data_IF_169651742148
#
_entry.id   IF_169651742148
#
_cell.length_a   1.000
_cell.length_b   1.000
_cell.length_c   1.000
_cell.angle_alpha   90.00
_cell.angle_beta   90.00
_cell.angle_gamma   90.00
#
_symmetry.space_group_name_H-M   'P 1'
#
loop_
_entity.id
_entity.type
_entity.pdbx_description
1 polymer ?
#
# COMPACT_ATOMS: atom_id res chain seq x y z
N UNK A 1 -34.67 13.94 -23.85
CA UNK A 1 -34.61 14.97 -24.43
C UNK A 1 -33.61 15.42 -25.33
N UNK A 2 -33.41 15.01 -26.82
CA UNK A 2 -32.28 14.83 -27.47
C UNK A 2 -32.07 16.30 -27.52
N UNK A 3 -30.53 16.66 -28.42
CA UNK A 3 -30.34 17.99 -29.05
C UNK A 3 -29.10 17.41 -30.05
N UNK A 4 -29.15 17.50 -31.14
CA UNK A 4 -28.47 17.11 -32.17
C UNK A 4 -27.82 18.77 -32.24
N UNK A 5 -26.53 18.94 -32.70
CA UNK A 5 -25.85 20.12 -33.25
C UNK A 5 -25.23 19.82 -34.35
N UNK A 6 -25.47 20.76 -35.22
CA UNK A 6 -25.15 20.56 -36.88
C UNK A 6 -23.49 20.99 -37.51
N UNK A 7 -22.77 20.29 -38.20
CA UNK A 7 -21.32 20.80 -38.61
C UNK A 7 -21.72 21.03 -39.80
N UNK A 8 -21.30 22.36 -40.11
CA UNK A 8 -20.51 22.94 -41.36
C UNK A 8 -19.55 24.20 -41.47
N UNK A 9 -18.41 24.19 -42.08
CA UNK A 9 -17.19 24.21 -42.25
C UNK A 9 -16.69 25.43 -42.69
N UNK A 10 -15.27 25.29 -42.47
CA UNK A 10 -14.11 26.06 -43.26
C UNK A 10 -13.80 27.82 -42.70
N UNK A 11 -12.45 28.14 -42.09
CA UNK A 11 -11.98 29.79 -42.27
C UNK A 11 -11.30 29.68 -41.53
N UNK A 12 -9.69 29.89 -41.02
CA UNK A 12 -8.48 30.34 -39.95
C UNK A 12 -7.98 31.24 -39.17
N UNK A 13 -7.83 31.09 -38.48
CA UNK A 13 -6.40 31.82 -38.06
C UNK A 13 -6.36 31.17 -36.18
N UNK A 14 -4.87 30.81 -36.05
CA UNK A 14 -4.22 30.74 -35.07
C UNK A 14 -3.96 31.96 -34.00
N UNK A 15 -3.61 32.02 -32.59
CA UNK A 15 -3.25 31.37 -31.70
C UNK A 15 -3.90 31.69 -30.30
N UNK A 16 -3.60 30.40 -28.75
CA UNK A 16 -3.78 30.55 -27.77
C UNK A 16 -5.21 29.27 -27.28
N UNK A 17 -4.83 28.76 -26.84
CA UNK A 17 -4.69 28.25 -25.45
C UNK A 17 -4.62 27.04 -25.17
N UNK A 18 -4.01 26.63 -23.85
CA UNK A 18 -3.58 25.33 -23.08
C UNK A 18 -4.56 24.92 -23.09
N UNK A 19 -4.87 23.71 -23.40
CA UNK A 19 -6.13 22.88 -23.21
C UNK A 19 -5.50 22.38 -21.98
N UNK A 20 -6.83 22.90 -20.87
CA UNK A 20 -6.89 22.31 -19.88
C UNK A 20 -7.53 21.02 -20.08
N UNK A 21 -6.44 19.60 -20.10
CA UNK A 21 -7.38 18.38 -19.96
C UNK A 21 -8.58 18.55 -18.62
N UNK A 22 -9.77 18.55 -18.78
CA UNK A 22 -10.95 18.50 -17.88
C UNK A 22 -10.82 17.05 -17.72
N UNK A 23 -10.42 16.46 -16.44
CA UNK A 23 -10.71 14.92 -16.27
C UNK A 23 -11.96 15.05 -15.99
N UNK A 24 -13.09 14.19 -17.03
CA UNK A 24 -14.06 13.76 -17.01
C UNK A 24 -14.45 12.82 -15.70
N UNK A 25 -15.23 13.30 -15.22
CA UNK A 25 -15.83 12.95 -13.76
C UNK A 25 -16.11 11.18 -13.72
N UNK A 26 -15.49 10.35 -14.29
CA UNK A 26 -15.81 9.04 -14.49
C UNK A 26 -14.90 7.77 -13.34
N UNK A 27 -13.67 8.73 -13.21
CA UNK A 27 -12.26 7.59 -12.68
C UNK A 27 -11.82 7.58 -11.59
N UNK A 28 -12.52 8.47 -10.79
CA UNK A 28 -12.76 8.89 -9.33
C UNK A 28 -13.69 7.83 -8.16
N UNK A 29 -13.35 6.50 -8.44
CA UNK A 29 -14.18 5.78 -7.40
C UNK A 29 -14.07 4.34 -7.68
N UNK A 30 -12.57 3.92 -7.65
CA UNK A 30 -12.16 2.43 -6.96
C UNK A 30 -11.42 2.88 -5.62
N UNK A 31 -12.18 3.45 -5.29
CA UNK A 31 -11.51 2.85 -3.53
C UNK A 31 -11.57 1.77 -3.29
N UNK A 32 -10.24 0.86 -3.33
CA UNK A 32 -10.27 -0.40 -2.86
C UNK A 32 -10.69 -0.60 -1.91
N UNK A 33 -11.74 -1.49 -1.68
CA UNK A 33 -12.21 -1.54 -0.11
C UNK A 33 -11.00 -2.23 0.65
N UNK A 34 -10.63 -1.15 1.84
CA UNK A 34 -9.58 -1.67 2.98
C UNK A 34 -10.08 -2.59 3.76
N UNK A 35 -10.96 -3.62 3.39
CA UNK A 35 -11.82 -4.99 4.06
C UNK A 35 -11.87 -6.21 3.33
N UNK A 36 -11.13 -6.50 2.14
CA UNK A 36 -11.28 -7.87 1.41
C UNK A 36 -9.80 -8.57 1.56
N UNK A 37 -8.89 -8.20 2.28
CA UNK A 37 -7.73 -9.26 2.45
C UNK A 37 -7.42 -9.67 3.54
N UNK A 38 -8.64 -10.68 3.61
CA UNK A 38 -8.35 -11.76 4.58
C UNK A 38 -9.15 -13.11 3.31
N UNK A 39 -9.63 -12.59 1.91
CA UNK A 39 -9.16 -13.53 0.92
C UNK A 39 -7.67 -13.27 0.15
N UNK A 40 -6.48 -14.27 0.71
CA UNK A 40 -5.80 -14.33 -0.98
C UNK A 40 -6.84 -14.95 -1.65
N UNK A 41 -6.50 -14.30 -2.75
CA UNK A 41 -7.02 -14.90 -4.07
C UNK A 41 -6.65 -16.30 -4.30
N UNK A 42 -7.29 -16.93 -4.45
CA UNK A 42 -7.36 -18.17 -4.76
C UNK A 42 -8.18 -18.37 -6.29
N UNK A 43 -7.58 -17.36 -7.06
CA UNK A 43 -7.24 -17.67 -8.02
C UNK A 43 -5.61 -18.46 -8.72
N UNK A 44 -6.64 -19.65 -8.47
CA UNK A 44 -5.59 -20.97 -8.56
C UNK A 44 -4.25 -20.41 -9.48
N UNK A 45 -3.14 -20.58 -8.58
CA UNK A 45 -1.82 -20.43 -8.85
C UNK A 45 -1.67 -21.89 -9.19
N UNK A 46 -2.14 -22.16 -10.48
CA UNK A 46 -1.59 -23.31 -10.91
C UNK A 46 -0.33 -23.73 -10.50
N UNK A 47 0.11 -25.07 -9.82
CA UNK A 47 0.98 -25.32 -9.02
C UNK A 47 2.41 -25.60 -9.88
N UNK A 48 2.97 -24.38 -9.97
CA UNK A 48 4.93 -23.95 -9.78
C UNK A 48 5.04 -23.56 -8.89
N UNK A 49 6.52 -23.81 -8.41
CA UNK A 49 6.86 -23.11 -7.26
C UNK A 49 6.92 -21.52 -7.57
N UNK A 50 6.48 -20.52 -7.00
CA UNK A 50 5.88 -19.30 -8.13
C UNK A 50 6.95 -18.23 -6.95
N UNK A 51 8.20 -17.92 -7.74
CA UNK A 51 9.25 -16.71 -7.29
C UNK A 51 8.42 -15.52 -7.63
N UNK A 52 8.92 -14.49 -6.05
CA UNK A 52 8.40 -13.47 -6.58
C UNK A 52 9.32 -12.64 -5.89
N UNK A 53 9.00 -11.26 -6.06
CA UNK A 53 9.45 -10.13 -5.57
C UNK A 53 8.39 -9.39 -4.32
N UNK A 54 8.69 -8.85 -3.59
CA UNK A 54 7.82 -8.09 -3.09
C UNK A 54 8.67 -6.53 -2.69
N UNK A 55 7.49 -5.56 -2.91
CA UNK A 55 7.70 -4.21 -2.84
C UNK A 55 6.82 -3.32 -1.82
N UNK A 56 7.57 -2.70 -1.13
CA UNK A 56 7.06 -1.71 0.22
C UNK A 56 7.10 -0.38 -0.61
N UNK A 57 6.21 0.84 0.17
CA UNK A 57 6.31 2.07 0.02
C UNK A 57 5.10 3.10 0.58
N UNK A 58 6.03 4.16 0.68
CA UNK A 58 4.76 4.80 1.37
C UNK A 58 4.06 6.35 0.76
N UNK A 59 3.15 6.46 0.35
CA UNK A 59 2.98 7.85 0.00
C UNK A 59 1.60 8.90 0.40
N UNK A 60 2.29 9.80 -0.03
CA UNK A 60 1.38 10.56 0.65
C UNK A 60 -0.35 10.91 0.51
N UNK A 61 -1.75 11.11 1.15
CA UNK A 61 -2.39 10.73 0.93
C UNK A 61 -3.06 11.87 1.13
N UNK A 62 -4.55 12.28 0.58
CA UNK A 62 -5.58 13.43 1.18
C UNK A 62 -6.32 12.59 2.56
N UNK A 63 -6.03 13.78 3.34
CA UNK A 63 -6.77 12.94 4.84
C UNK A 63 -7.96 12.97 4.66
N UNK A 64 -8.76 12.43 4.09
CA UNK A 64 -10.06 11.53 4.43
C UNK A 64 -10.45 10.68 5.27
N UNK A 65 -11.03 10.59 6.43
CA UNK A 65 -11.93 9.57 6.84
C UNK A 65 -13.34 9.51 5.90
N UNK A 66 -13.51 7.69 6.13
CA UNK A 66 -14.90 7.41 5.15
C UNK A 66 -15.22 6.14 6.22
N UNK A 67 -16.30 6.04 6.53
CA UNK A 67 -17.35 5.16 7.23
C UNK A 67 -17.58 4.12 6.40
N UNK A 68 -17.35 2.85 6.49
CA UNK A 68 -18.25 1.56 5.71
C UNK A 68 -19.36 1.09 6.98
N UNK A 69 -20.40 1.07 6.59
CA UNK A 69 -21.48 0.56 7.41
C UNK A 69 -22.15 -0.58 7.28
N UNK A 70 -21.43 -1.90 6.45
CA UNK A 70 -21.68 -2.75 5.83
C UNK A 70 -20.58 -4.04 7.11
N UNK A 71 -19.31 -2.58 7.45
CA UNK A 71 -18.58 -3.71 8.10
C UNK A 71 -18.31 -2.81 9.80
N UNK A 72 -19.24 -2.09 10.21
CA UNK A 72 -18.93 -0.68 11.34
C UNK A 72 -17.73 -0.52 11.59
N UNK A 73 -16.98 -0.13 10.10
CA UNK A 73 -15.40 0.58 10.39
C UNK A 73 -15.34 1.75 9.94
N UNK A 74 -14.35 2.34 10.20
CA UNK A 74 -13.94 3.53 9.73
C UNK A 74 -12.29 3.13 8.86
N UNK A 75 -11.69 3.67 7.91
CA UNK A 75 -10.54 3.89 7.22
C UNK A 75 -10.26 5.33 7.18
N UNK A 76 -9.22 6.19 7.03
CA UNK A 76 -8.41 7.20 6.93
C UNK A 76 -7.66 7.22 8.06
N UNK A 77 -7.77 6.23 9.04
CA UNK A 77 -6.83 6.29 10.34
C UNK A 77 -5.67 5.75 10.45
N UNK A 78 -4.37 6.14 10.92
CA UNK A 78 -3.07 5.48 11.28
C UNK A 78 -3.57 3.98 12.00
N UNK A 79 -3.07 2.90 11.17
CA UNK A 79 -3.35 1.86 12.12
C UNK A 79 -1.86 1.50 13.40
N UNK A 80 -2.37 1.12 14.22
CA UNK A 80 -1.33 0.70 15.05
C UNK A 80 -0.73 -0.94 14.45
N UNK A 81 0.58 -1.04 15.05
CA UNK A 81 1.58 -2.38 14.17
C UNK A 81 1.51 -2.67 15.43
N UNK A 82 2.06 -4.20 15.59
CA UNK A 82 2.06 -5.32 16.39
C UNK A 82 3.35 -6.21 15.74
N UNK A 83 4.32 -5.82 16.30
CA UNK A 83 5.88 -6.06 15.92
C UNK A 83 5.64 -6.32 14.25
N UNK A 84 5.58 -4.72 13.60
CA UNK A 84 5.29 -4.59 12.43
C UNK A 84 4.13 -5.04 11.88
N UNK A 85 3.30 -5.94 12.07
CA UNK A 85 2.38 -6.38 11.51
C UNK A 85 1.12 -5.06 11.65
N UNK A 86 0.29 -4.62 10.81
CA UNK A 86 -0.87 -3.91 10.78
C UNK A 86 -1.54 -5.15 11.74
N UNK A 87 -2.48 -3.82 13.00
CA UNK A 87 -3.36 -4.58 13.28
C UNK A 87 -4.90 -4.46 12.74
N UNK A 88 -5.17 -5.96 12.13
CA UNK A 88 -6.58 -6.04 11.25
C UNK A 88 -8.14 -5.54 12.57
N UNK A 89 -9.02 -5.21 11.75
CA UNK A 89 -9.89 -4.48 12.39
C UNK A 89 -9.88 -3.59 13.17
N UNK A 90 -8.74 -2.87 13.00
CA UNK A 90 -9.04 -1.33 13.70
C UNK A 90 -10.08 -0.88 13.80
N UNK A 91 -10.69 0.12 14.46
CA UNK A 91 -11.62 1.44 14.03
C UNK A 91 -12.98 0.00 13.61
N UNK A 92 -12.95 -1.11 13.46
CA UNK A 92 -14.46 -1.32 13.83
C UNK A 92 -14.40 -1.82 15.13
N UNK A 93 -15.91 -1.55 14.74
CA UNK A 93 -16.84 -1.34 16.50
C UNK A 93 -18.46 -1.10 16.10
N UNK A 94 -19.55 -1.97 16.85
CA UNK A 94 -20.75 -1.81 16.84
C UNK A 94 -21.05 -0.25 18.29
N UNK A 95 -20.51 0.06 18.60
CA UNK A 95 -20.82 0.94 19.58
C UNK A 95 -20.56 2.60 19.03
N UNK A 96 -21.63 3.01 18.80
CA UNK A 96 -21.92 4.59 18.47
C UNK A 96 -20.77 5.26 19.36
N UNK A 97 -20.59 5.06 20.49
CA UNK A 97 -19.55 6.20 21.31
C UNK A 97 -18.45 5.83 21.02
N UNK A 98 -18.07 4.41 20.40
CA UNK A 98 -16.76 4.16 20.48
C UNK A 98 -16.23 5.07 18.75
N UNK A 99 -17.49 4.74 18.05
CA UNK A 99 -17.43 5.26 16.55
C UNK A 99 -17.10 6.69 16.62
N UNK A 100 -18.40 7.58 17.36
CA UNK A 100 -17.75 8.71 17.92
C UNK A 100 -16.60 9.33 18.44
N UNK A 101 -16.15 8.51 19.42
CA UNK A 101 -14.74 9.02 20.25
C UNK A 101 -13.64 8.67 18.73
N UNK A 102 -13.62 7.74 18.34
CA UNK A 102 -12.90 7.36 17.20
C UNK A 102 -12.25 8.83 16.49
N UNK A 103 -13.79 8.43 16.09
CA UNK A 103 -14.07 10.08 14.89
C UNK A 103 -13.43 11.46 14.98
N UNK A 104 -13.74 11.62 16.58
CA UNK A 104 -13.71 13.12 17.13
C UNK A 104 -11.55 13.31 17.92
N UNK A 105 -11.41 12.22 17.72
CA UNK A 105 -10.01 12.26 18.86
C UNK A 105 -8.80 11.40 18.12
N UNK A 106 -9.10 10.67 16.64
CA UNK A 106 -8.15 9.98 15.78
C UNK A 106 -7.79 11.25 14.61
N UNK A 107 -5.99 11.12 14.71
CA UNK A 107 -5.43 11.69 14.09
C UNK A 107 -5.52 11.30 12.67
N UNK A 108 -6.26 11.38 11.30
CA UNK A 108 -6.03 11.42 9.81
C UNK A 108 -4.70 10.72 9.34
N UNK A 109 -4.86 9.56 8.54
CA UNK A 109 -3.74 9.44 8.29
C UNK A 109 -2.86 10.24 6.89
N UNK A 110 -1.70 10.28 7.38
CA UNK A 110 -1.29 11.40 6.23
C UNK A 110 -0.13 9.98 5.10
N UNK A 111 0.32 9.20 5.33
CA UNK A 111 0.62 8.37 4.46
C UNK A 111 0.35 6.72 4.47
N UNK A 112 0.08 6.63 3.49
CA UNK A 112 -0.25 5.05 3.32
C UNK A 112 0.82 3.89 2.74
N UNK A 113 0.80 2.89 3.81
CA UNK A 113 1.69 2.00 3.12
C UNK A 113 1.36 1.54 2.36
N UNK A 114 1.90 0.58 1.21
CA UNK A 114 1.59 -0.48 0.39
C UNK A 114 2.50 -1.61 0.21
N UNK A 115 2.01 -2.96 0.32
CA UNK A 115 2.76 -4.19 -0.08
C UNK A 115 2.37 -3.98 -1.10
N UNK A 116 3.33 -4.49 -2.14
CA UNK A 116 3.08 -5.52 -3.31
C UNK A 116 3.52 -6.51 -3.59
N UNK A 117 3.51 -7.57 -4.20
CA UNK A 117 4.28 -8.53 -4.88
C UNK A 117 4.19 -9.06 -6.47
N UNK A 118 4.77 -9.14 -7.09
CA UNK A 118 5.19 -9.16 -8.01
C UNK A 118 5.99 -10.95 -8.15
N UNK A 119 5.09 -12.00 -9.29
CA UNK A 119 5.63 -13.34 -9.34
C UNK A 119 6.38 -12.82 -10.79
N UNK A 120 8.30 -13.21 -10.77
CA UNK A 120 8.89 -13.39 -11.47
C UNK A 120 9.35 -14.05 -12.73
N UNK A 121 8.44 -15.42 -12.35
CA UNK A 121 8.19 -16.66 -13.28
C UNK A 121 6.87 -16.86 -13.06
N UNK A 122 5.84 -15.83 -13.71
CA UNK A 122 4.86 -16.51 -14.72
C UNK A 122 4.84 -16.57 -15.94
N UNK A 123 4.24 -17.82 -16.36
CA UNK A 123 3.99 -18.94 -17.47
C UNK A 123 3.79 -17.60 -18.29
N UNK A 124 2.60 -16.62 -17.43
CA UNK A 124 2.39 -15.44 -18.63
C UNK A 124 2.83 -14.15 -18.28
N UNK A 125 2.92 -13.45 -19.48
CA UNK A 125 4.25 -12.07 -19.28
C UNK A 125 3.36 -11.15 -18.75
N UNK A 126 1.99 -11.79 -18.69
CA UNK A 126 1.31 -10.47 -18.25
C UNK A 126 0.84 -10.38 -16.43
N UNK A 127 1.23 -11.02 -16.15
CA UNK A 127 1.38 -10.73 -14.67
C UNK A 127 1.19 -9.82 -13.72
N UNK A 128 0.25 -9.61 -13.53
CA UNK A 128 0.23 -7.93 -12.66
C UNK A 128 0.70 -8.52 -11.15
N UNK A 129 1.17 -7.32 -10.82
CA UNK A 129 1.54 -7.24 -9.47
C UNK A 129 0.34 -7.26 -8.80
N UNK A 130 -0.22 -8.27 -7.59
CA UNK A 130 -0.95 -8.12 -6.18
C UNK A 130 -0.73 -7.40 -5.26
N UNK A 131 -1.82 -6.42 -4.87
CA UNK A 131 -1.52 -5.99 -3.64
C UNK A 131 -1.80 -6.90 -2.56
N UNK A 132 -0.71 -6.64 -1.94
CA UNK A 132 -1.28 -7.59 -0.02
C UNK A 132 -1.54 -6.92 0.78
N UNK A 133 -1.29 -5.94 0.98
CA UNK A 133 -1.41 -5.17 1.97
C UNK A 133 -1.43 -3.54 1.67
N UNK A 134 -2.51 -2.19 2.09
CA UNK A 134 -2.18 -1.44 2.05
C UNK A 134 -2.96 -0.31 3.52
N UNK A 135 -2.45 0.03 4.60
CA UNK A 135 -2.77 1.22 5.13
C UNK A 135 -2.16 1.63 5.88
N UNK A 136 -3.13 2.90 6.48
CA UNK A 136 -2.28 3.97 6.72
C UNK A 136 -1.72 4.22 7.85
N UNK A 137 -0.65 4.70 8.04
CA UNK A 137 0.67 5.13 8.95
C UNK A 137 0.89 6.54 9.02
N UNK A 138 1.68 6.74 10.24
CA UNK A 138 1.51 7.89 10.97
C UNK A 138 3.09 8.09 10.80
N UNK A 139 4.45 7.39 10.30
CA UNK A 139 5.66 7.31 9.86
C UNK A 139 6.02 6.86 11.12
N UNK A 140 5.51 6.33 12.23
CA UNK A 140 6.56 6.29 13.76
C UNK A 140 7.30 4.67 13.94
N UNK A 141 7.12 4.27 13.17
CA UNK A 141 7.58 2.36 13.09
C UNK A 141 8.66 3.09 12.99
N UNK A 142 9.63 1.72 13.28
CA UNK A 142 10.94 1.69 13.56
C UNK A 142 11.82 0.35 12.70
N UNK A 143 13.12 0.07 11.89
CA UNK A 143 13.47 -0.92 11.61
C UNK A 143 13.16 -2.08 11.60
N UNK A 144 13.01 -2.37 12.97
CA UNK A 144 12.70 -3.55 13.86
C UNK A 144 11.66 -4.26 13.18
N UNK A 145 10.54 -3.21 13.68
CA UNK A 145 9.26 -2.87 12.59
C UNK A 145 9.33 -3.22 11.09
N UNK A 146 10.17 -3.29 10.20
CA UNK A 146 9.66 -3.76 9.01
C UNK A 146 10.56 -5.12 8.95
N UNK A 147 11.75 -5.33 9.61
CA UNK A 147 12.34 -6.78 9.82
C UNK A 147 11.17 -7.71 10.38
N UNK A 148 10.80 -7.22 11.06
CA UNK A 148 9.58 -8.47 11.88
C UNK A 148 8.48 -8.96 10.46
N UNK A 149 7.99 -7.48 10.09
CA UNK A 149 7.09 -7.81 8.97
C UNK A 149 7.62 -8.48 7.55
N UNK A 150 8.87 -8.38 6.86
CA UNK A 150 9.65 -8.82 5.81
C UNK A 150 9.46 -10.37 6.40
N UNK A 151 9.69 -10.73 7.65
CA UNK A 151 9.98 -12.11 8.11
C UNK A 151 8.98 -12.60 8.59
N UNK A 152 7.65 -12.19 8.64
CA UNK A 152 6.44 -12.32 8.40
C UNK A 152 5.99 -12.84 7.38
N UNK A 153 6.00 -11.80 6.00
CA UNK A 153 5.21 -12.18 5.33
C UNK A 153 6.34 -13.35 4.31
N UNK A 154 7.65 -13.50 4.14
CA UNK A 154 8.43 -14.39 3.54
C UNK A 154 7.96 -15.77 4.25
N UNK A 155 7.58 -16.12 5.78
CA UNK A 155 7.11 -17.58 6.41
C UNK A 155 6.06 -17.64 5.54
N UNK A 156 4.95 -16.32 5.75
CA UNK A 156 3.26 -16.62 5.10
C UNK A 156 3.56 -17.35 3.76
N UNK A 157 4.13 -16.55 2.71
CA UNK A 157 4.19 -16.67 1.39
C UNK A 157 5.13 -18.42 1.38
N UNK A 158 6.28 -18.62 2.28
CA UNK A 158 6.49 -19.92 2.21
C UNK A 158 5.58 -20.81 2.20
N UNK A 159 4.83 -20.82 3.34
CA UNK A 159 3.57 -21.75 3.58
C UNK A 159 2.54 -22.06 2.52
N UNK A 160 2.71 -20.99 1.50
CA UNK A 160 0.99 -20.84 0.48
C UNK A 160 2.22 -21.08 -1.04
N UNK A 161 3.29 -21.44 -0.71
CA UNK A 161 4.11 -22.38 -2.18
C UNK A 161 4.89 -21.01 -2.74
N UNK A 162 5.14 -20.09 -2.28
CA UNK A 162 5.51 -18.67 -2.88
C UNK A 162 7.08 -18.70 -2.17
N UNK A 163 8.06 -18.32 -3.04
CA UNK A 163 9.65 -18.28 -2.33
C UNK A 163 9.63 -16.31 -2.93
N UNK A 164 9.41 -15.61 -2.21
CA UNK A 164 10.20 -14.70 -1.86
C UNK A 164 11.77 -14.50 -2.29
N UNK A 165 11.91 -13.86 -3.20
CA UNK A 165 13.65 -13.86 -3.64
C UNK A 165 14.44 -12.40 -3.72
N UNK A 166 13.24 -11.14 -3.46
CA UNK A 166 13.77 -10.12 -2.65
C UNK A 166 12.38 -9.28 -2.14
N UNK A 167 13.17 -8.11 -1.53
CA UNK A 167 12.56 -6.79 -1.08
C UNK A 167 13.18 -5.57 -1.80
N UNK A 168 12.12 -4.85 -2.42
CA UNK A 168 12.72 -3.48 -2.90
C UNK A 168 11.79 -2.60 -1.74
N UNK A 169 12.17 -1.52 -1.99
CA UNK A 169 11.60 -0.24 -1.09
C UNK A 169 12.48 1.18 -1.50
N UNK A 170 11.87 2.40 -1.15
CA UNK A 170 12.56 3.21 -0.97
C UNK A 170 13.75 3.27 -0.45
N UNK A 171 14.45 4.76 -0.30
CA UNK A 171 15.50 5.18 0.45
C UNK A 171 15.63 5.70 1.52
N UNK A 172 14.18 5.10 2.39
CA UNK A 172 14.41 5.87 3.74
C UNK A 172 15.29 5.33 4.70
N UNK A 173 15.48 5.46 5.99
CA UNK A 173 16.71 5.17 6.61
C UNK A 173 16.65 3.91 7.33
N UNK A 174 14.53 3.81 7.52
CA UNK A 174 14.68 2.57 8.27
C UNK A 174 14.74 0.96 7.85
N UNK A 175 14.16 1.30 5.99
CA UNK A 175 13.94 0.23 5.63
C UNK A 175 14.94 -0.12 5.30
N UNK A 176 16.69 1.27 4.81
CA UNK A 176 18.18 0.53 4.95
C UNK A 176 18.42 -0.07 5.76
N UNK A 177 18.17 -0.03 7.42
CA UNK A 177 18.54 -0.40 8.21
C UNK A 177 18.19 -2.06 8.53
N UNK A 178 16.55 -2.02 8.09
CA UNK A 178 16.20 -3.47 8.30
C UNK A 178 17.01 -4.25 7.37
N UNK A 179 17.38 -3.83 6.08
CA UNK A 179 17.84 -4.55 4.89
C UNK A 179 19.44 -4.64 5.65
N UNK A 180 19.88 -3.66 5.64
CA UNK A 180 21.75 -3.88 6.44
C UNK A 180 21.47 -5.14 7.76
N UNK A 181 20.29 -4.96 8.17
CA UNK A 181 20.11 -6.54 9.23
C UNK A 181 19.84 -7.30 8.75
N UNK A 182 18.54 -7.91 7.76
CA UNK A 182 18.12 -8.79 7.10
C UNK A 182 19.42 -9.43 6.26
N UNK A 183 20.47 -8.91 5.76
CA UNK A 183 21.21 -9.55 4.53
C UNK A 183 22.31 -9.70 5.57
N UNK A 184 22.78 -8.81 6.68
CA UNK A 184 24.19 -9.18 7.52
C UNK A 184 25.22 -8.55 6.57
N UNK A 185 24.99 -7.31 5.81
CA UNK A 185 25.64 -6.46 4.90
C UNK A 185 26.06 -5.20 5.87
N UNK A 186 27.06 -4.85 5.70
CA UNK A 186 28.16 -4.36 7.25
C UNK A 186 27.66 -4.71 8.12
N UNK A 187 26.73 -5.94 8.37
CA UNK A 187 26.24 -5.96 10.24
C UNK A 187 27.95 -7.11 10.80
N UNK A 188 28.83 -7.48 9.35
CA UNK A 188 30.13 -7.52 10.36
C UNK A 188 31.52 -6.33 10.14
N UNK A 189 30.84 -5.26 9.83
CA UNK A 189 31.68 -3.96 9.23
C UNK A 189 31.32 -3.33 10.57
N UNK A 190 31.88 -3.08 11.90
CA UNK A 190 31.38 -2.02 12.53
C UNK A 190 31.68 -1.02 11.88
N UNK A 191 30.53 -0.14 12.56
CA UNK A 191 30.42 1.23 12.15
C UNK A 191 31.23 2.17 12.62
N UNK A 192 32.13 2.06 12.37
CA UNK A 192 33.32 2.69 13.35
C UNK A 192 33.82 2.41 14.80
N UNK A 193 34.61 2.64 15.48
CA UNK A 193 34.70 2.67 17.05
C UNK A 193 34.57 3.84 17.01
N UNK A 194 33.44 4.13 17.58
CA UNK A 194 33.12 5.48 18.44
C UNK A 194 34.51 5.97 19.12
N UNK A 195 35.65 6.28 19.34
CA UNK A 195 36.66 6.51 20.15
C UNK A 195 35.69 7.86 20.77
N UNK A 196 35.77 7.56 21.76
CA UNK A 196 35.65 8.81 22.69
C UNK A 196 36.32 9.89 22.31
N UNK A 197 35.10 11.28 22.87
CA UNK A 197 35.48 12.27 22.51
C UNK A 197 34.31 13.37 22.96
#
# INVERSE_FOLDING_TARGET
MMKKKKITPNGADEPNSLDEYELTDDTTSQAVSINELTQCSTSSITIGHSVAVCSEDANAVIKKVSYNSTTNKFSGFPISLKHGIPCSRQFETDSFDELKSCFENKDKTYYLNVHMVKPLIASNPYSSPLLLVAYGINNNFKAIDVLNRWIWMFENARQSNVRIVAFATDCDPRYLLAMRLATGFFGRINNMSICDR
#
